data_IF_629668721322
#
_entry.id   IF_629668721322
#
_cell.length_a   1.000
_cell.length_b   1.000
_cell.length_c   1.000
_cell.angle_alpha   90.00
_cell.angle_beta   90.00
_cell.angle_gamma   90.00
#
_symmetry.space_group_name_H-M   'P 1'
#
loop_
_entity.id
_entity.type
_entity.pdbx_description
1 polymer ?
#
# COMPACT_ATOMS: atom_id res chain seq x y z
N UNK A 1 -54.46 1.98 -24.25
CA UNK A 1 -53.89 1.92 -22.93
C UNK A 1 -52.63 0.63 -23.40
N UNK A 2 -51.33 1.56 -23.15
CA UNK A 2 -49.86 0.54 -23.54
C UNK A 2 -49.37 1.67 -22.81
N UNK A 3 -49.26 0.60 -21.41
CA UNK A 3 -47.82 1.04 -20.48
C UNK A 3 -46.82 0.53 -20.96
N UNK A 4 -45.70 1.41 -21.42
CA UNK A 4 -44.25 1.21 -22.26
C UNK A 4 -43.54 1.25 -20.76
N UNK A 5 -42.86 0.11 -20.13
CA UNK A 5 -42.25 0.35 -18.89
C UNK A 5 -40.99 0.43 -19.48
N UNK A 6 -39.90 1.16 -19.71
CA UNK A 6 -38.78 1.60 -19.85
C UNK A 6 -38.28 1.32 -18.49
N UNK A 7 -37.67 0.20 -19.38
CA UNK A 7 -36.35 -0.34 -18.24
C UNK A 7 -35.47 0.02 -18.06
N UNK A 8 -35.32 0.88 -17.19
CA UNK A 8 -33.59 2.13 -17.23
C UNK A 8 -32.77 0.64 -16.44
N UNK A 9 -31.80 0.80 -17.61
CA UNK A 9 -30.37 -0.17 -17.21
C UNK A 9 -29.27 1.11 -16.80
N UNK A 10 -29.93 0.92 -14.63
CA UNK A 10 -28.40 1.50 -14.22
C UNK A 10 -27.24 1.08 -14.68
N UNK A 11 -26.66 1.70 -15.28
CA UNK A 11 -25.33 0.91 -15.52
C UNK A 11 -24.31 1.76 -14.57
N UNK A 12 -24.57 1.21 -13.64
CA UNK A 12 -22.97 1.54 -12.45
C UNK A 12 -21.88 1.37 -13.01
N UNK A 13 -21.44 2.17 -13.77
CA UNK A 13 -20.16 2.28 -14.09
C UNK A 13 -19.10 2.29 -12.29
N UNK A 14 -18.37 1.23 -12.05
CA UNK A 14 -17.50 1.24 -11.17
C UNK A 14 -15.85 2.14 -11.99
N UNK A 15 -15.66 3.16 -11.37
CA UNK A 15 -14.77 3.69 -11.48
C UNK A 15 -13.22 2.96 -11.21
N UNK A 16 -12.81 2.30 -11.66
CA UNK A 16 -11.61 1.72 -10.97
C UNK A 16 -10.74 3.10 -10.35
N UNK A 17 -10.51 2.73 -8.83
CA UNK A 17 -9.19 3.76 -8.08
C UNK A 17 -8.38 3.42 -8.46
N UNK A 18 -7.43 4.75 -8.22
CA UNK A 18 -6.07 4.93 -8.71
C UNK A 18 -5.30 4.44 -7.27
N UNK A 19 -3.99 3.80 -7.56
CA UNK A 19 -3.29 3.49 -6.13
C UNK A 19 -3.13 4.44 -5.37
N UNK A 20 -3.41 5.97 -5.61
CA UNK A 20 -3.43 6.84 -3.97
C UNK A 20 -4.88 6.64 -3.45
N UNK A 21 -6.04 6.42 -3.83
CA UNK A 21 -7.41 6.35 -3.91
C UNK A 21 -7.26 5.22 -3.49
N UNK A 22 -6.93 4.23 -2.98
CA UNK A 22 -6.92 2.89 -2.88
C UNK A 22 -5.99 2.94 -1.43
N UNK A 23 -4.58 3.61 -0.85
CA UNK A 23 -4.07 3.89 -0.06
C UNK A 23 -4.94 4.46 0.73
N UNK A 24 -5.75 6.06 0.37
CA UNK A 24 -6.04 6.89 1.10
C UNK A 24 -7.40 5.73 1.80
N UNK A 25 -8.22 5.23 1.58
CA UNK A 25 -8.74 4.07 1.83
C UNK A 25 -8.55 3.31 2.71
N UNK A 26 -7.60 2.71 2.49
CA UNK A 26 -6.49 1.96 3.77
C UNK A 26 -5.79 2.74 4.88
N UNK A 27 -5.59 3.74 4.27
CA UNK A 27 -4.95 4.48 5.74
C UNK A 27 -6.53 5.01 6.67
N UNK A 28 -7.47 5.49 5.70
CA UNK A 28 -8.26 6.16 6.82
C UNK A 28 -9.37 5.22 6.85
N UNK A 29 -9.92 4.03 6.55
CA UNK A 29 -10.69 3.02 7.11
C UNK A 29 -10.04 1.65 7.79
N UNK A 30 -8.64 1.54 7.30
CA UNK A 30 -8.02 0.34 8.08
C UNK A 30 -7.05 0.85 9.38
N UNK A 31 -6.41 2.07 9.08
CA UNK A 31 -5.68 2.13 9.95
C UNK A 31 -4.44 1.97 8.84
N UNK A 32 -3.92 1.72 7.68
CA UNK A 32 -2.65 1.19 6.87
C UNK A 32 -1.46 2.20 7.35
N UNK A 33 -0.24 1.48 7.33
CA UNK A 33 0.81 2.65 8.36
C UNK A 33 0.71 2.63 9.77
N UNK A 34 -0.82 2.73 10.33
CA UNK A 34 -0.54 2.39 11.96
C UNK A 34 -1.49 0.61 12.50
N UNK A 35 -2.80 0.80 12.78
CA UNK A 35 -2.92 -0.45 13.13
C UNK A 35 -3.01 -2.06 11.95
N UNK A 36 -2.33 -1.40 10.67
CA UNK A 36 -2.37 -2.25 9.86
C UNK A 36 -1.32 -2.03 8.89
N UNK A 37 -0.03 -3.57 8.59
CA UNK A 37 1.01 -3.34 7.74
C UNK A 37 0.49 -3.84 6.37
N UNK A 38 -0.78 -4.65 5.89
CA UNK A 38 -0.71 -4.88 4.98
C UNK A 38 -2.17 -4.14 4.31
N UNK A 39 -2.71 -3.84 3.10
CA UNK A 39 -3.62 -2.79 2.50
C UNK A 39 -3.78 -4.02 1.44
N UNK A 40 -5.54 -4.74 1.01
CA UNK A 40 -5.75 -5.93 0.18
C UNK A 40 -7.20 -5.41 0.03
N UNK A 41 -7.45 -4.18 0.05
CA UNK A 41 -9.35 -3.83 -0.56
C UNK A 41 -10.14 -4.63 -1.32
N UNK A 42 -9.13 -5.40 -2.36
CA UNK A 42 -9.54 -6.26 -3.27
C UNK A 42 -9.88 -7.77 -2.59
N UNK A 43 -9.59 -7.99 -1.74
CA UNK A 43 -9.41 -9.19 -0.70
C UNK A 43 -8.74 -10.08 -1.74
N UNK A 44 -7.44 -9.63 -2.30
CA UNK A 44 -6.81 -10.47 -3.44
C UNK A 44 -5.94 -11.49 -3.07
N UNK A 45 -5.40 -11.52 -2.19
CA UNK A 45 -4.84 -12.36 -1.19
C UNK A 45 -5.50 -13.14 -0.40
N UNK A 46 -5.29 -14.38 0.03
CA UNK A 46 -5.74 -15.11 1.07
C UNK A 46 -5.60 -15.08 2.46
N UNK A 47 -6.91 -15.14 3.08
CA UNK A 47 -6.28 -14.83 4.67
C UNK A 47 -5.30 -15.37 5.08
N UNK A 48 -5.06 -16.33 4.92
CA UNK A 48 -3.69 -16.83 5.09
C UNK A 48 -2.33 -16.23 4.67
N UNK A 49 -2.32 -15.70 3.86
CA UNK A 49 -1.44 -15.24 3.01
C UNK A 49 -1.35 -14.08 3.60
N UNK A 50 -2.11 -13.21 3.51
CA UNK A 50 -2.59 -12.14 4.58
C UNK A 50 -1.94 -11.76 5.69
N UNK A 51 -2.15 -12.83 6.48
CA UNK A 51 -1.66 -13.43 7.93
C UNK A 51 -0.26 -13.67 8.11
N UNK A 52 0.63 -14.44 7.16
CA UNK A 52 1.68 -14.38 7.07
C UNK A 52 2.51 -13.40 7.03
N UNK A 53 1.81 -12.86 6.30
CA UNK A 53 2.38 -11.33 5.52
C UNK A 53 2.84 -10.21 6.55
N UNK A 54 1.44 -10.07 7.41
CA UNK A 54 1.42 -9.23 8.62
C UNK A 54 2.51 -9.93 9.62
N UNK A 55 2.51 -11.03 9.97
CA UNK A 55 3.11 -11.88 11.01
C UNK A 55 5.03 -11.36 10.20
N UNK A 56 5.37 -11.56 9.24
CA UNK A 56 6.52 -11.18 8.85
C UNK A 56 7.40 -9.78 8.94
N UNK A 57 5.93 -8.83 8.55
CA UNK A 57 6.57 -7.37 8.59
C UNK A 57 6.22 -7.29 10.22
N UNK A 58 5.36 -7.39 11.17
CA UNK A 58 5.67 -7.45 12.54
C UNK A 58 7.16 -7.95 12.88
N UNK A 59 7.72 -9.13 12.91
CA UNK A 59 8.80 -9.94 12.92
C UNK A 59 10.05 -8.77 12.51
N UNK A 60 9.86 -8.65 11.20
CA UNK A 60 10.59 -7.61 11.02
C UNK A 60 11.26 -6.13 11.44
N UNK A 61 9.61 -5.61 11.85
CA UNK A 61 9.84 -4.30 12.80
C UNK A 61 10.70 -4.61 13.98
N UNK A 62 9.77 -5.30 14.33
CA UNK A 62 10.34 -5.83 16.05
C UNK A 62 12.05 -6.29 16.57
N UNK A 63 12.02 -6.54 14.64
CA UNK A 63 13.72 -7.60 15.70
C UNK A 63 14.89 -6.31 14.21
N UNK A 64 14.23 -5.68 13.76
CA UNK A 64 15.57 -4.42 12.88
C UNK A 64 15.85 -3.07 13.79
N UNK A 65 16.83 -3.26 13.87
CA UNK A 65 17.15 -1.78 15.34
C UNK A 65 17.51 -0.57 14.21
N UNK A 66 16.56 0.25 14.89
CA UNK A 66 16.55 1.56 14.24
C UNK A 66 18.24 2.00 14.20
N UNK A 67 18.75 2.42 13.17
CA UNK A 67 19.81 3.11 12.90
C UNK A 67 20.10 4.91 12.74
N UNK A 68 18.87 5.33 13.26
CA UNK A 68 18.96 6.62 13.03
C UNK A 68 19.60 7.95 13.96
N UNK A 69 20.43 8.43 13.83
CA UNK A 69 20.86 9.51 14.69
C UNK A 69 19.64 10.38 15.62
N UNK A 70 18.59 10.48 15.35
CA UNK A 70 17.65 10.91 15.76
C UNK A 70 16.78 10.01 16.64
N UNK A 71 16.89 8.88 16.46
CA UNK A 71 15.83 7.48 16.31
C UNK A 71 14.59 7.71 15.82
N UNK A 72 13.77 6.50 15.51
CA UNK A 72 13.07 6.16 14.90
C UNK A 72 11.75 5.97 15.24
N UNK A 73 11.34 6.93 16.14
CA UNK A 73 10.12 7.50 16.87
C UNK A 73 8.96 8.04 16.36
N UNK A 74 8.10 7.34 16.06
CA UNK A 74 7.20 8.18 15.40
C UNK A 74 6.16 8.66 16.20
N UNK A 75 5.39 9.42 15.30
CA UNK A 75 4.27 10.10 16.67
C UNK A 75 3.44 9.60 17.10
N UNK A 76 2.93 8.12 16.99
CA UNK A 76 2.19 7.11 17.29
C UNK A 76 3.00 6.46 18.21
N UNK A 77 3.91 6.56 18.46
CA UNK A 77 4.57 6.14 19.48
C UNK A 77 5.40 4.62 19.35
N UNK A 78 4.97 4.32 17.64
CA UNK A 78 6.08 2.95 17.59
C UNK A 78 7.00 2.76 16.82
N UNK A 79 8.02 2.42 17.49
CA UNK A 79 9.43 2.86 16.99
C UNK A 79 9.75 1.79 16.54
N UNK A 80 10.49 2.32 15.33
CA UNK A 80 11.34 0.89 14.69
C UNK A 80 11.14 1.18 13.44
N UNK A 81 11.49 0.22 12.51
CA UNK A 81 11.46 0.11 10.76
C UNK A 81 10.22 -0.52 10.58
N UNK A 82 9.48 0.37 9.45
CA UNK A 82 8.14 0.27 8.96
C UNK A 82 8.19 -1.05 7.60
N UNK A 83 7.49 -1.93 7.29
CA UNK A 83 7.36 -2.25 5.91
C UNK A 83 6.09 -2.49 5.82
N UNK A 84 5.27 -2.15 4.72
CA UNK A 84 4.27 -2.03 4.29
C UNK A 84 4.00 -2.80 3.05
N UNK A 85 3.17 -3.42 2.85
CA UNK A 85 2.35 -4.32 1.45
C UNK A 85 1.16 -3.40 1.06
N UNK A 86 1.19 -3.12 -0.23
CA UNK A 86 0.00 -2.79 -1.17
C UNK A 86 -0.42 -3.85 -1.90
N UNK A 87 -1.51 -4.15 -2.11
CA UNK A 87 -1.92 -4.88 -3.31
C UNK A 87 -3.26 -4.21 -4.28
N UNK A 88 -3.00 -4.10 -5.00
CA UNK A 88 -3.82 -3.30 -6.04
C UNK A 88 -4.10 -3.63 -7.06
N UNK A 89 -5.24 -3.75 -8.00
CA UNK A 89 -5.09 -3.83 -10.24
C UNK A 89 -5.00 -2.34 -10.60
N UNK A 90 -5.28 -1.56 -9.51
CA UNK A 90 -5.42 -0.43 -10.12
C UNK A 90 -3.96 -0.03 -11.61
N UNK A 91 -3.95 0.02 -12.38
CA UNK A 91 -3.75 0.46 -13.19
C UNK A 91 -3.76 1.91 -13.83
N UNK A 92 -4.27 2.41 -13.48
CA UNK A 92 -4.69 4.26 -12.98
C UNK A 92 -3.66 4.60 -12.23
N UNK A 93 -2.30 4.65 -12.63
CA UNK A 93 -1.29 5.24 -11.81
C UNK A 93 -0.64 6.12 -13.00
N UNK A 94 -0.60 7.81 -13.09
CA UNK A 94 0.00 8.57 -13.86
C UNK A 94 1.62 7.87 -13.62
N UNK A 95 1.99 7.79 -12.19
CA UNK A 95 3.35 7.58 -12.38
C UNK A 95 3.60 6.12 -11.14
N UNK A 96 3.59 4.72 -11.38
CA UNK A 96 3.46 4.22 -9.84
C UNK A 96 4.77 4.78 -8.86
N UNK A 97 6.06 4.95 -9.69
CA UNK A 97 7.13 5.66 -9.05
C UNK A 97 6.32 7.04 -8.04
N UNK A 98 6.07 7.93 -8.26
CA UNK A 98 5.48 8.56 -7.99
C UNK A 98 4.38 8.40 -6.73
N UNK A 99 3.68 7.39 -6.96
CA UNK A 99 2.25 6.99 -5.93
C UNK A 99 3.49 6.52 -5.17
N UNK A 100 4.16 5.52 -5.34
CA UNK A 100 4.69 4.61 -4.14
C UNK A 100 5.70 5.56 -3.50
N UNK A 101 6.52 6.75 -4.08
CA UNK A 101 7.29 7.86 -3.53
C UNK A 101 6.14 8.64 -2.33
N UNK A 102 5.39 9.25 -2.96
CA UNK A 102 4.12 9.80 -2.12
C UNK A 102 3.47 8.87 -0.95
N UNK A 103 3.11 7.70 -1.10
CA UNK A 103 3.00 7.00 0.01
C UNK A 103 4.19 6.59 1.04
N UNK A 104 5.23 6.21 0.83
CA UNK A 104 6.34 6.24 1.26
C UNK A 104 6.77 7.73 1.92
N UNK A 105 6.36 8.93 2.03
CA UNK A 105 6.55 10.20 2.77
C UNK A 105 5.32 10.25 3.34
N UNK A 106 4.52 9.78 2.78
CA UNK A 106 2.93 10.06 3.80
C UNK A 106 2.94 9.30 5.04
N UNK A 107 3.66 7.89 4.84
CA UNK A 107 3.51 7.24 5.90
C UNK A 107 4.76 7.00 6.83
N UNK A 108 5.49 8.27 6.83
CA UNK A 108 6.94 8.63 7.45
C UNK A 108 7.59 7.32 7.96
N UNK A 109 7.85 6.99 6.30
CA UNK A 109 8.90 5.67 6.15
C UNK A 109 10.37 6.76 6.39
N UNK A 110 10.53 7.87 5.68
CA UNK A 110 11.67 8.57 5.73
C UNK A 110 11.16 9.55 6.89
N UNK A 111 11.56 9.33 7.82
CA UNK A 111 11.96 10.50 9.00
C UNK A 111 13.18 10.56 9.27
N UNK A 112 13.33 12.07 9.10
CA UNK A 112 14.44 13.09 9.47
C UNK A 112 15.86 12.81 8.22
N UNK A 113 15.16 11.70 7.12
CA UNK A 113 16.21 11.79 6.02
C UNK A 113 16.79 9.90 5.79
N UNK A 114 16.55 9.43 7.56
CA UNK A 114 17.15 8.31 7.75
C UNK A 114 16.03 7.12 7.29
N UNK A 115 15.89 6.84 5.91
CA UNK A 115 15.22 5.48 5.15
C UNK A 115 15.39 4.40 5.79
N UNK A 116 14.42 3.94 6.78
CA UNK A 116 14.46 2.84 7.67
C UNK A 116 12.83 2.62 7.11
N UNK A 117 12.27 2.28 6.12
CA UNK A 117 11.06 1.64 5.97
C UNK A 117 11.43 1.15 4.22
N UNK A 118 10.08 0.48 4.23
CA UNK A 118 10.12 -0.48 3.05
C UNK A 118 8.64 -0.34 2.63
N UNK A 119 8.76 -0.17 1.10
CA UNK A 119 7.22 0.01 0.50
C UNK A 119 7.35 -0.97 -0.06
N UNK A 120 5.91 -2.45 -0.76
CA UNK A 120 6.26 -2.78 -1.34
C UNK A 120 4.40 -2.73 -2.09
N UNK A 121 4.67 -2.73 -3.36
CA UNK A 121 3.04 -2.30 -4.31
C UNK A 121 3.02 -3.50 -5.03
N UNK A 122 2.00 -4.25 -5.05
CA UNK A 122 1.94 -5.59 -5.67
C UNK A 122 0.69 -5.21 -6.52
N UNK A 123 1.21 -4.95 -7.78
CA UNK A 123 0.07 -4.89 -9.04
C UNK A 123 0.15 -6.63 -9.60
N UNK A 124 -1.58 -7.11 -9.10
CA UNK A 124 -1.94 -8.46 -9.34
C UNK A 124 -1.73 -8.53 -10.72
N UNK A 125 -3.13 -7.57 -11.56
CA UNK A 125 -3.26 -7.91 -13.08
C UNK A 125 -1.92 -7.60 -13.78
N UNK A 126 -0.73 -7.12 -13.83
CA UNK A 126 0.07 -7.01 -14.53
C UNK A 126 1.16 -8.16 -13.78
N UNK A 127 0.97 -8.56 -12.59
CA UNK A 127 2.10 -9.47 -11.58
C UNK A 127 3.45 -8.61 -11.43
N UNK A 128 3.22 -7.61 -11.73
CA UNK A 128 4.54 -6.27 -11.20
C UNK A 128 4.66 -6.14 -10.27
N UNK A 129 5.75 -5.81 -9.13
CA UNK A 129 6.10 -5.71 -8.15
C UNK A 129 7.09 -4.42 -7.96
N UNK A 130 6.57 -3.42 -7.40
CA UNK A 130 7.34 -2.66 -7.06
C UNK A 130 8.25 -2.52 -5.41
N UNK A 131 9.51 -2.08 -5.36
CA UNK A 131 9.95 -1.71 -3.98
C UNK A 131 10.44 -0.13 -3.86
N UNK A 132 9.94 0.27 -2.68
CA UNK A 132 10.21 1.36 -2.48
C UNK A 132 11.46 1.66 -1.02
N UNK A 133 12.82 1.97 -1.21
CA UNK A 133 13.44 1.71 -0.38
C UNK A 133 14.41 3.62 -0.81
N UNK A 134 13.89 4.50 -0.25
CA UNK A 134 14.39 5.75 -0.37
C UNK A 134 16.18 5.58 -0.12
N UNK A 135 16.81 6.57 -0.70
CA UNK A 135 16.28 7.43 -2.01
C UNK A 135 16.23 6.34 -3.22
N UNK A 136 16.23 5.21 -3.54
CA UNK A 136 16.28 4.43 -4.46
C UNK A 136 14.82 3.62 -4.79
N UNK A 137 14.12 4.26 -5.94
CA UNK A 137 13.56 3.70 -6.23
C UNK A 137 13.56 2.62 -7.48
N UNK A 138 13.44 0.89 -6.92
CA UNK A 138 14.39 0.02 -7.55
C UNK A 138 13.01 -0.02 -8.86
N UNK A 139 13.39 0.45 -10.54
CA UNK A 139 12.57 -0.13 -11.45
C UNK A 139 12.02 -1.43 -11.49
N UNK A 140 10.41 -0.88 -11.43
CA UNK A 140 9.63 -2.47 -11.57
C UNK A 140 10.38 -3.44 -12.13
N UNK A 141 10.44 -4.65 -11.86
CA UNK A 141 10.19 -6.17 -12.58
C UNK A 141 9.50 -6.68 -12.99
N UNK A 142 9.19 -7.16 -13.70
CA UNK A 142 7.76 -8.34 -14.43
C UNK A 142 8.27 -9.55 -13.64
N UNK A 143 7.88 -10.11 -12.79
CA UNK A 143 7.83 -11.41 -12.29
C UNK A 143 7.43 -12.23 -13.17
N UNK A 144 8.82 -13.36 -13.84
CA UNK A 144 8.60 -14.35 -14.80
C UNK A 144 7.96 -15.05 -14.51
#
# INVERSE_FOLDING_TARGET
MRLIIGLLLVVVQTLALTVIEEYGKCKDDQGFGNATLVCDLGNRLSERTTAKLTYLLNDLRDNIPCKCETGCDRVDGRDGYLGLIMVTESKNSKSLAQDAKQIYEDAGMNLNGCDHGLLLIYLKDSQQVGFSILPLIIPFYPLL
#
